data_IF_552881208453
#
_entry.id   IF_552881208453
#
_cell.length_a   1.000
_cell.length_b   1.000
_cell.length_c   1.000
_cell.angle_alpha   90.00
_cell.angle_beta   90.00
_cell.angle_gamma   90.00
#
_symmetry.space_group_name_H-M   'P 1'
#
loop_
_entity.id
_entity.type
_entity.pdbx_description
1 polymer ?
#
# COMPACT_ATOMS: atom_id res chain seq x y z
N UNK A 1 -3.25 -21.21 17.65
CA UNK A 1 -1.98 -20.92 17.71
C UNK A 1 -1.15 -20.49 18.92
N UNK A 2 0.07 -21.57 18.72
CA UNK A 2 1.13 -21.43 19.32
C UNK A 2 1.86 -20.03 19.61
N UNK A 3 2.20 -19.49 20.56
CA UNK A 3 3.17 -18.22 20.31
C UNK A 3 4.27 -18.08 19.48
N UNK A 4 4.73 -19.44 18.73
CA UNK A 4 5.63 -19.06 17.81
C UNK A 4 4.97 -18.65 16.39
N UNK A 5 3.70 -19.63 16.18
CA UNK A 5 2.69 -19.60 14.70
C UNK A 5 2.62 -17.72 14.76
N UNK A 6 2.22 -17.19 15.75
CA UNK A 6 1.92 -15.75 15.84
C UNK A 6 3.39 -15.05 15.28
N UNK A 7 4.86 -15.06 15.94
CA UNK A 7 5.70 -14.10 15.87
C UNK A 7 6.11 -14.40 13.88
N UNK A 8 6.31 -15.95 13.31
CA UNK A 8 6.21 -15.98 12.25
C UNK A 8 5.72 -15.44 11.12
N UNK A 9 3.87 -15.69 11.54
CA UNK A 9 3.18 -14.88 10.87
C UNK A 9 3.18 -13.21 10.66
N UNK A 10 3.41 -12.73 11.99
CA UNK A 10 3.63 -11.24 11.93
C UNK A 10 4.94 -11.12 10.84
N UNK A 11 6.03 -11.38 11.34
CA UNK A 11 6.99 -11.62 10.54
C UNK A 11 7.15 -11.27 9.06
N UNK A 12 6.28 -12.75 8.43
CA UNK A 12 6.17 -13.11 7.11
C UNK A 12 5.11 -11.59 6.78
N UNK A 13 3.84 -10.82 7.25
CA UNK A 13 3.21 -10.03 7.00
C UNK A 13 4.01 -8.86 6.80
N UNK A 14 5.10 -8.59 7.65
CA UNK A 14 6.17 -7.04 8.05
C UNK A 14 6.89 -7.21 7.00
N UNK A 15 7.71 -8.36 6.28
CA UNK A 15 8.16 -8.77 5.13
C UNK A 15 7.75 -8.52 3.70
N UNK A 16 6.26 -8.67 3.49
CA UNK A 16 5.72 -9.05 2.53
C UNK A 16 5.02 -7.35 2.76
N UNK A 17 4.97 -7.02 3.52
CA UNK A 17 4.54 -5.21 3.30
C UNK A 17 5.53 -4.87 2.77
N UNK A 18 6.72 -4.86 3.12
CA UNK A 18 7.73 -4.14 2.59
C UNK A 18 8.48 -4.26 1.30
N UNK A 19 8.39 -5.42 0.80
CA UNK A 19 8.41 -6.34 -0.69
C UNK A 19 7.08 -5.31 -0.93
N UNK A 20 5.78 -5.00 -0.99
CA UNK A 20 4.62 -4.63 -1.63
C UNK A 20 4.81 -3.15 -1.78
N UNK A 21 5.48 -2.43 -1.22
CA UNK A 21 6.17 -1.23 -1.13
C UNK A 21 6.87 -0.53 -1.72
N UNK A 22 7.90 -1.74 -2.10
CA UNK A 22 9.34 -1.07 -3.14
C UNK A 22 8.49 -2.14 -4.32
N UNK A 23 7.70 -2.56 -4.34
CA UNK A 23 7.40 -3.42 -6.17
C UNK A 23 6.55 -2.10 -6.08
N UNK A 24 5.94 -0.77 -5.77
CA UNK A 24 5.11 0.22 -5.99
C UNK A 24 5.92 1.44 -6.33
N UNK A 25 6.70 1.38 -5.61
CA UNK A 25 8.01 2.91 -5.72
C UNK A 25 8.03 3.32 -7.48
N UNK A 26 8.10 2.62 -8.78
CA UNK A 26 7.97 2.52 -10.03
C UNK A 26 7.08 3.35 -10.56
N UNK A 27 5.91 2.96 -9.78
CA UNK A 27 4.17 3.47 -9.78
C UNK A 27 5.30 5.68 -9.87
N UNK A 28 5.43 6.04 -9.16
CA UNK A 28 5.49 7.51 -8.80
C UNK A 28 5.79 8.13 -10.37
N UNK A 29 7.24 7.69 -11.44
CA UNK A 29 7.22 7.89 -12.57
C UNK A 29 5.76 7.88 -13.24
N UNK A 30 4.73 7.13 -13.17
CA UNK A 30 3.99 7.17 -14.13
C UNK A 30 2.95 8.82 -13.88
N UNK A 31 2.79 8.99 -12.80
CA UNK A 31 2.11 10.32 -11.97
C UNK A 31 3.16 11.66 -12.08
N UNK A 32 3.91 11.32 -12.31
CA UNK A 32 4.83 12.83 -12.04
C UNK A 32 6.36 12.97 -12.73
N UNK A 33 6.42 14.03 -13.44
CA UNK A 33 7.77 13.72 -14.27
C UNK A 33 8.90 14.42 -13.49
N UNK A 34 8.47 15.10 -12.36
CA UNK A 34 9.82 15.81 -11.53
C UNK A 34 9.22 15.19 -10.24
N UNK A 35 9.38 13.93 -9.40
CA UNK A 35 8.78 13.71 -8.32
C UNK A 35 9.49 14.15 -6.84
N UNK A 36 9.34 14.57 -6.41
CA UNK A 36 9.91 15.27 -4.92
C UNK A 36 10.13 13.96 -3.96
N UNK A 37 11.24 13.92 -3.17
CA UNK A 37 11.55 13.07 -2.05
C UNK A 37 10.76 12.68 -1.37
N UNK A 38 10.13 13.75 -0.99
CA UNK A 38 8.50 13.28 0.29
C UNK A 38 7.33 12.66 -0.57
N UNK A 39 7.46 12.30 -1.40
CA UNK A 39 6.68 11.34 -2.64
C UNK A 39 7.26 9.97 -2.28
N UNK A 40 8.13 9.95 -2.52
CA UNK A 40 8.86 8.17 -2.33
C UNK A 40 8.80 7.72 -1.09
N UNK A 41 9.05 8.60 0.36
CA UNK A 41 8.76 8.46 1.49
C UNK A 41 7.11 8.14 1.85
N UNK A 42 6.04 9.05 1.11
CA UNK A 42 4.84 8.87 1.46
C UNK A 42 4.55 7.40 0.68
N UNK A 43 4.71 7.11 -0.30
CA UNK A 43 4.66 5.93 -1.37
C UNK A 43 5.15 4.73 -0.26
N UNK A 44 6.46 4.85 0.24
CA UNK A 44 6.74 3.66 0.86
C UNK A 44 5.94 2.98 2.08
N UNK A 45 5.31 4.48 3.04
CA UNK A 45 5.12 4.58 4.28
C UNK A 45 3.44 3.96 4.35
N UNK A 46 3.03 4.50 2.90
CA UNK A 46 1.58 4.37 2.66
C UNK A 46 1.25 2.69 2.42
N UNK A 47 2.31 1.81 1.67
CA UNK A 47 2.16 0.82 0.82
C UNK A 47 2.51 -0.11 2.22
N UNK A 48 3.62 0.19 2.98
CA UNK A 48 4.21 -0.65 3.79
C UNK A 48 2.49 -0.66 5.14
N UNK A 49 2.00 0.11 5.28
CA UNK A 49 0.68 0.43 6.01
C UNK A 49 -0.26 -0.31 5.51
N UNK A 50 -0.22 -0.02 3.92
CA UNK A 50 -1.67 -1.03 3.30
C UNK A 50 -1.36 -2.32 3.26
N UNK A 51 0.06 -3.10 2.88
CA UNK A 51 0.61 -4.50 2.66
C UNK A 51 0.18 -5.42 4.52
N UNK A 52 0.28 -4.50 5.37
CA UNK A 52 0.36 -4.64 6.60
C UNK A 52 -1.37 -4.97 6.99
N UNK A 53 -2.23 -4.33 6.99
CA UNK A 53 -3.41 -4.29 7.27
C UNK A 53 -4.08 -5.54 5.93
N UNK A 54 -3.32 -5.70 4.80
CA UNK A 54 -4.61 -6.27 4.12
C UNK A 54 -3.80 -8.13 4.60
N UNK A 55 -2.77 -7.93 4.82
CA UNK A 55 -1.97 -9.33 5.39
C UNK A 55 -2.88 -9.69 6.31
N UNK A 56 -3.22 -8.60 7.57
CA UNK A 56 -3.69 -9.16 8.76
C UNK A 56 -5.31 -9.44 8.43
N UNK A 57 -5.86 -8.73 7.48
CA UNK A 57 -7.15 -8.99 6.94
C UNK A 57 -7.45 -10.35 6.45
N UNK A 58 -5.86 -11.25 5.26
CA UNK A 58 -5.83 -12.33 4.79
C UNK A 58 -5.87 -13.37 6.13
N UNK A 59 -5.36 -13.44 7.05
CA UNK A 59 -4.37 -14.15 8.11
C UNK A 59 -6.46 -14.63 8.65
N UNK A 60 -7.56 -12.82 9.01
CA UNK A 60 -8.51 -13.32 9.35
C UNK A 60 -9.92 -13.64 8.92
N UNK A 61 -9.92 -13.34 7.31
CA UNK A 61 -10.61 -13.58 6.81
C UNK A 61 -10.63 -13.55 5.26
N UNK A 62 -9.25 -14.16 5.21
CA UNK A 62 -8.85 -15.10 3.95
C UNK A 62 -8.75 -14.25 2.79
N UNK A 63 -8.81 -14.53 0.79
CA UNK A 63 -8.66 -13.91 0.08
C UNK A 63 -9.58 -12.37 0.17
N UNK A 64 -10.78 -12.81 0.53
CA UNK A 64 -11.91 -12.01 0.01
C UNK A 64 -11.86 -10.53 0.90
N UNK A 65 -11.32 -11.07 2.32
CA UNK A 65 -11.21 -9.99 3.03
C UNK A 65 -10.29 -9.46 2.90
N UNK A 66 -8.73 -9.59 2.23
CA UNK A 66 -7.78 -8.58 1.75
C UNK A 66 -7.94 -7.75 0.60
N UNK A 67 -8.75 -8.47 -0.54
CA UNK A 67 -8.89 -7.26 -1.50
C UNK A 67 -9.79 -6.32 -1.10
N UNK A 68 -11.14 -6.67 -0.51
CA UNK A 68 -11.50 -5.79 0.25
C UNK A 68 -11.04 -4.59 0.89
N UNK A 69 -10.16 -4.67 1.55
CA UNK A 69 -8.92 -3.42 2.34
C UNK A 69 -8.26 -3.12 1.48
N UNK A 70 -7.61 -3.77 0.78
CA UNK A 70 -7.28 -3.63 -0.37
C UNK A 70 -7.55 -2.17 -1.53
N UNK A 71 -8.97 -2.78 -1.78
CA UNK A 71 -9.83 -1.82 -2.63
C UNK A 71 -10.23 -0.34 -1.67
N UNK A 72 -10.63 -0.73 -0.98
CA UNK A 72 -11.40 0.42 0.00
C UNK A 72 -10.19 1.44 0.07
N UNK A 73 -8.70 1.28 0.17
CA UNK A 73 -7.57 1.71 0.81
C UNK A 73 -7.59 2.70 -0.82
N UNK A 74 -7.17 2.16 -1.87
CA UNK A 74 -7.17 2.96 -3.07
C UNK A 74 -8.83 3.96 -3.61
N UNK A 75 -9.84 3.34 -2.79
CA UNK A 75 -11.32 4.17 -3.42
C UNK A 75 -11.52 5.37 -1.31
N UNK A 76 -10.82 5.00 -0.73
CA UNK A 76 -9.97 6.47 -0.05
C UNK A 76 -9.03 7.66 -0.17
N UNK A 77 -8.30 6.99 -1.41
CA UNK A 77 -7.24 7.44 -2.03
C UNK A 77 -7.68 8.41 -2.96
N UNK A 78 -8.63 7.76 -3.71
CA UNK A 78 -8.89 8.37 -5.04
C UNK A 78 -9.23 9.74 -5.11
N UNK A 79 -10.10 10.88 -4.23
CA UNK A 79 -10.41 12.20 -4.54
C UNK A 79 -8.81 13.07 -3.86
N UNK A 80 -7.67 12.29 -3.28
CA UNK A 80 -7.09 13.21 -3.35
C UNK A 80 -5.73 12.99 -4.61
N UNK A 81 -5.94 11.36 -5.36
CA UNK A 81 -5.09 11.31 -6.36
C UNK A 81 -6.29 12.10 -7.89
N UNK A 82 -7.30 12.27 -7.85
CA UNK A 82 -7.69 12.73 -8.90
C UNK A 82 -7.30 14.38 -8.85
N UNK A 83 -7.82 15.28 -7.76
CA UNK A 83 -7.16 16.48 -7.64
C UNK A 83 -5.87 16.67 -8.07
N UNK A 84 -4.59 15.50 -7.94
CA UNK A 84 -3.38 16.11 -8.43
C UNK A 84 -3.37 15.63 -9.83
N UNK A 85 -3.93 14.59 -10.89
CA UNK A 85 -4.25 13.90 -11.93
C UNK A 85 -4.91 15.38 -12.59
N UNK A 86 -6.06 16.17 -12.19
CA UNK A 86 -6.66 17.51 -12.89
C UNK A 86 -5.56 18.49 -12.93
N UNK A 87 -4.52 18.57 -12.08
CA UNK A 87 -3.79 19.71 -11.99
C UNK A 87 -2.76 19.63 -13.32
N UNK A 88 -2.50 18.60 -13.63
CA UNK A 88 -1.33 17.72 -14.50
C UNK A 88 -1.39 18.01 -16.11
N UNK A 89 -2.46 17.51 -15.86
CA UNK A 89 -3.77 17.64 -17.49
C UNK A 89 -4.10 18.80 -17.64
N UNK A 90 -4.15 20.12 -16.66
CA UNK A 90 -4.68 21.57 -16.72
C UNK A 90 -3.81 22.18 -17.29
N UNK A 91 -2.71 21.41 -17.52
CA UNK A 91 -1.59 22.75 -18.20
C UNK A 91 -1.31 22.35 -19.35
#
# INVERSE_FOLDING_TARGET
MSMGDGVSTLFAISISSVLFAVVHLPNIKLVVSQPKPLMYVYTIISNIWVGFFAGVAFIQGGLLAAIFVHMLFHLIWWPIQNRENVKLHSK
#
